data_IF_713313507713
#
_entry.id   IF_713313507713
#
_cell.length_a   1.000
_cell.length_b   1.000
_cell.length_c   1.000
_cell.angle_alpha   90.00
_cell.angle_beta   90.00
_cell.angle_gamma   90.00
#
_symmetry.space_group_name_H-M   'P 1'
#
loop_
_entity.id
_entity.type
_entity.pdbx_description
1 polymer ?
#
# COMPACT_ATOMS: atom_id res chain seq x y z
N UNK A 1 5.83 -25.55 -8.68
CA UNK A 1 4.94 -25.47 -10.15
C UNK A 1 3.76 -23.95 -10.13
N UNK A 2 4.36 -22.85 -10.70
CA UNK A 2 3.94 -21.67 -10.56
C UNK A 2 3.29 -21.21 -11.78
N UNK A 3 2.14 -22.29 -12.52
CA UNK A 3 1.86 -21.94 -13.49
C UNK A 3 -0.05 -21.62 -13.42
N UNK A 4 -0.55 -21.97 -12.31
CA UNK A 4 -2.05 -22.12 -11.64
C UNK A 4 -2.55 -21.12 -11.06
N UNK A 5 -1.54 -19.84 -10.26
CA UNK A 5 -2.22 -19.36 -9.18
C UNK A 5 -1.78 -17.75 -9.67
N UNK A 6 -2.98 -16.97 -9.01
CA UNK A 6 -3.69 -15.95 -9.52
C UNK A 6 -2.33 -15.30 -9.00
N UNK A 7 -1.39 -15.26 -8.58
CA UNK A 7 -0.04 -14.66 -8.10
C UNK A 7 0.46 -13.84 -9.51
N UNK A 8 0.47 -14.09 -10.37
CA UNK A 8 1.10 -12.79 -12.03
C UNK A 8 0.45 -12.18 -11.98
N UNK A 9 -1.43 -12.29 -11.88
CA UNK A 9 -2.22 -11.63 -12.17
C UNK A 9 -2.31 -10.10 -10.70
N UNK A 10 -1.78 -10.91 -9.41
CA UNK A 10 -1.79 -10.10 -8.94
C UNK A 10 -0.73 -9.27 -8.66
N UNK A 11 0.61 -9.51 -9.55
CA UNK A 11 1.88 -8.60 -9.28
C UNK A 11 1.63 -7.99 -10.29
N UNK A 12 0.66 -8.02 -11.35
CA UNK A 12 0.66 -7.00 -12.31
C UNK A 12 -0.46 -5.96 -12.05
N UNK A 13 -1.22 -6.39 -10.95
CA UNK A 13 -2.24 -5.27 -10.31
C UNK A 13 -1.54 -4.23 -9.28
N UNK A 14 -0.36 -4.84 -8.93
CA UNK A 14 0.84 -4.12 -7.90
C UNK A 14 1.29 -3.10 -8.99
N UNK A 15 2.02 -3.35 -9.97
CA UNK A 15 2.38 -2.66 -10.95
C UNK A 15 1.35 -1.68 -11.53
N UNK A 16 -0.16 -2.17 -11.72
CA UNK A 16 -0.81 -0.76 -11.84
C UNK A 16 -1.06 0.05 -11.00
N UNK A 17 -1.12 -0.33 -9.55
CA UNK A 17 -1.09 0.81 -8.24
C UNK A 17 -0.04 1.60 -8.55
N UNK A 18 1.25 0.99 -8.55
CA UNK A 18 1.84 2.29 -8.77
C UNK A 18 2.47 3.55 -9.81
N UNK A 19 1.52 2.30 -11.27
CA UNK A 19 1.26 3.49 -12.39
C UNK A 19 0.78 5.06 -12.29
N UNK A 20 -0.77 4.57 -11.13
CA UNK A 20 -1.42 5.76 -10.68
C UNK A 20 -0.58 6.60 -9.28
N UNK A 21 -0.17 5.77 -8.62
CA UNK A 21 0.92 6.47 -7.04
C UNK A 21 1.39 7.14 -7.95
N UNK A 22 2.56 6.96 -9.34
CA UNK A 22 3.75 7.83 -9.40
C UNK A 22 3.06 8.55 -10.39
N UNK A 23 1.69 8.65 -11.01
CA UNK A 23 1.49 9.26 -12.25
C UNK A 23 2.64 8.74 -13.36
N UNK A 24 2.97 7.77 -13.94
CA UNK A 24 3.93 7.47 -14.78
C UNK A 24 3.63 6.01 -15.32
N UNK A 25 3.72 6.03 -16.70
CA UNK A 25 3.57 5.03 -17.46
C UNK A 25 4.64 3.98 -16.77
N UNK A 26 4.46 2.49 -16.63
CA UNK A 26 5.18 1.52 -16.01
C UNK A 26 4.90 0.33 -17.43
N UNK A 27 6.47 -0.40 -17.26
CA UNK A 27 6.27 -1.06 -18.41
C UNK A 27 6.66 -2.43 -17.91
N UNK A 28 5.96 -3.40 -17.70
CA UNK A 28 6.20 -4.32 -16.99
C UNK A 28 6.45 -5.77 -18.21
N UNK A 29 7.75 -5.75 -18.21
CA UNK A 29 8.51 -7.50 -19.19
C UNK A 29 8.85 -8.18 -18.51
N UNK A 30 7.57 -9.48 -18.55
CA UNK A 30 7.85 -10.88 -18.19
C UNK A 30 7.99 -12.15 -18.96
N UNK A 31 9.24 -12.55 -19.09
CA UNK A 31 9.04 -13.59 -19.88
C UNK A 31 8.83 -15.01 -19.54
N UNK A 32 8.06 -15.27 -18.79
CA UNK A 32 7.00 -16.48 -18.17
C UNK A 32 6.00 -15.64 -17.59
N UNK A 33 5.46 -14.33 -17.55
CA UNK A 33 4.31 -13.66 -16.53
C UNK A 33 3.30 -12.99 -17.65
N UNK A 34 2.90 -11.64 -17.27
CA UNK A 34 1.96 -11.10 -17.92
C UNK A 34 3.53 -9.75 -18.22
N UNK A 35 3.12 -9.70 -19.71
CA UNK A 35 3.95 -8.51 -20.38
C UNK A 35 2.53 -7.43 -20.35
N UNK A 36 2.65 -6.53 -20.63
CA UNK A 36 2.09 -5.53 -20.71
C UNK A 36 2.71 -3.62 -20.86
N UNK A 37 1.92 -2.55 -21.00
CA UNK A 37 1.96 -1.65 -20.69
C UNK A 37 0.95 -0.32 -20.02
N UNK A 38 1.43 -0.12 -19.17
CA UNK A 38 0.71 0.73 -18.01
C UNK A 38 0.79 2.25 -18.37
N UNK A 39 -0.51 2.76 -18.46
CA UNK A 39 -0.35 4.19 -18.62
C UNK A 39 -0.43 5.02 -17.45
N UNK A 40 -0.22 6.52 -17.34
CA UNK A 40 -0.11 7.07 -15.78
C UNK A 40 -1.68 6.94 -15.19
N UNK A 41 -2.48 6.97 -16.09
CA UNK A 41 -4.12 6.64 -15.46
C UNK A 41 -4.56 5.50 -15.18
N UNK A 42 -3.34 4.59 -14.99
CA UNK A 42 -3.49 2.96 -14.81
C UNK A 42 -4.58 2.26 -16.00
N UNK A 43 -4.98 2.89 -17.02
CA UNK A 43 -5.06 2.45 -17.97
C UNK A 43 -4.08 1.26 -18.10
N UNK A 44 -4.45 -0.12 -18.96
CA UNK A 44 -3.65 -1.00 -20.20
C UNK A 44 -3.59 -0.71 -21.31
N UNK A 45 -2.24 -0.14 -21.55
CA UNK A 45 -2.94 -0.18 -23.41
C UNK A 45 -2.36 -1.01 -24.08
N UNK A 46 -1.37 -2.03 -23.47
CA UNK A 46 -1.07 -3.55 -24.35
C UNK A 46 -0.88 -4.59 -23.31
N UNK A 47 -1.24 -5.76 -23.47
CA UNK A 47 -1.56 -7.07 -22.53
C UNK A 47 -0.79 -8.13 -23.22
N UNK A 48 0.02 -8.84 -23.05
CA UNK A 48 0.16 -9.54 -23.57
C UNK A 48 -0.27 -11.28 -23.19
N UNK A 49 -0.92 -11.57 -24.17
CA UNK A 49 -1.62 -13.32 -23.94
C UNK A 49 -0.87 -14.07 -23.09
N UNK A 50 -0.86 -14.75 -21.91
CA UNK A 50 0.03 -15.54 -20.81
C UNK A 50 0.13 -16.79 -21.92
N UNK A 51 1.33 -17.18 -22.37
CA UNK A 51 1.94 -18.31 -23.18
C UNK A 51 1.95 -18.30 -24.78
N UNK A 52 1.98 -16.71 -25.41
CA UNK A 52 2.90 -16.87 -26.85
C UNK A 52 3.45 -15.83 -26.87
N UNK A 53 4.85 -16.28 -27.94
CA UNK A 53 5.56 -15.38 -28.35
C UNK A 53 5.11 -13.88 -28.95
N UNK A 54 5.08 -12.89 -27.97
CA UNK A 54 4.58 -11.18 -28.67
C UNK A 54 5.68 -10.12 -28.56
N UNK A 55 5.83 -9.49 -29.52
CA UNK A 55 6.15 -8.20 -29.49
C UNK A 55 5.42 -7.42 -29.02
N UNK A 56 5.51 -6.27 -27.87
CA UNK A 56 4.98 -5.37 -27.72
C UNK A 56 5.22 -4.02 -28.39
N UNK A 57 5.23 -3.15 -29.17
CA UNK A 57 5.61 -1.48 -29.23
C UNK A 57 4.14 -0.54 -29.55
N UNK A 58 4.75 0.27 -28.20
CA UNK A 58 3.68 0.70 -27.77
C UNK A 58 4.73 2.34 -27.45
N UNK A 59 3.77 3.52 -27.87
CA UNK A 59 4.89 4.74 -27.28
C UNK A 59 4.07 5.56 -26.53
N UNK A 60 4.79 5.66 -25.38
CA UNK A 60 4.20 5.92 -23.69
C UNK A 60 4.60 7.38 -23.70
N UNK A 61 3.72 8.24 -23.19
CA UNK A 61 4.22 9.72 -22.62
C UNK A 61 5.26 9.77 -21.50
N UNK A 62 6.32 10.41 -21.86
CA UNK A 62 7.21 10.89 -20.91
C UNK A 62 6.78 11.75 -19.91
N UNK A 63 6.27 11.64 -18.78
CA UNK A 63 5.63 12.28 -17.91
C UNK A 63 7.17 12.99 -16.69
N UNK A 64 7.44 14.29 -16.78
CA UNK A 64 8.49 15.11 -16.16
C UNK A 64 7.48 15.49 -15.18
N UNK A 65 6.37 15.22 -14.41
CA UNK A 65 6.04 15.74 -13.96
C UNK A 65 5.99 15.02 -12.10
N UNK A 66 5.79 15.16 -10.80
CA UNK A 66 6.07 14.88 -10.02
C UNK A 66 4.43 14.54 -9.08
N UNK A 67 3.96 13.44 -9.45
CA UNK A 67 2.66 13.04 -8.27
C UNK A 67 2.69 14.05 -7.46
N UNK A 68 1.82 14.57 -6.68
CA UNK A 68 1.60 14.90 -5.01
C UNK A 68 1.54 13.97 -4.34
N UNK A 69 1.37 12.62 -4.77
CA UNK A 69 1.09 11.21 -3.35
C UNK A 69 2.82 11.59 -3.19
N UNK A 70 3.82 10.88 -4.48
CA UNK A 70 5.26 11.04 -3.69
C UNK A 70 5.99 11.97 -3.74
N UNK A 71 5.62 13.64 -4.23
CA UNK A 71 6.04 14.80 -3.22
C UNK A 71 5.62 14.44 -1.29
N UNK A 72 4.12 13.93 -1.01
CA UNK A 72 3.78 14.57 0.01
C UNK A 72 3.76 13.07 1.28
N UNK A 73 3.71 12.03 0.55
CA UNK A 73 3.76 10.56 0.74
C UNK A 73 4.35 10.71 2.34
N UNK A 74 5.90 10.56 2.01
CA UNK A 74 6.66 10.05 2.86
C UNK A 74 6.14 11.01 4.32
N UNK A 75 6.12 12.32 3.97
CA UNK A 75 6.15 13.28 5.04
C UNK A 75 4.61 12.88 5.77
N UNK A 76 3.73 12.45 5.14
CA UNK A 76 2.49 12.32 5.49
C UNK A 76 2.76 11.07 6.42
N UNK A 77 2.96 10.13 6.14
CA UNK A 77 3.44 9.30 7.12
C UNK A 77 4.33 9.12 8.07
N UNK A 78 5.20 9.72 8.15
CA UNK A 78 5.50 10.44 9.20
C UNK A 78 5.09 11.22 10.06
N UNK A 79 4.27 11.47 9.56
CA UNK A 79 3.17 12.62 10.53
C UNK A 79 2.33 12.35 10.89
N UNK A 80 1.34 10.90 10.77
CA UNK A 80 0.36 10.08 11.31
C UNK A 80 1.32 8.99 11.92
N UNK A 81 2.61 8.89 11.68
CA UNK A 81 2.67 7.54 13.05
C UNK A 81 3.04 8.49 14.09
N UNK A 82 3.70 9.40 14.42
CA UNK A 82 3.97 10.41 15.09
C UNK A 82 2.60 10.73 15.64
N UNK A 83 1.93 11.35 15.27
CA UNK A 83 0.13 11.43 16.41
C UNK A 83 -0.07 10.52 16.59
N UNK A 84 -0.19 9.11 15.93
CA UNK A 84 -0.77 7.81 16.67
C UNK A 84 0.18 7.49 18.17
N UNK A 85 1.61 7.67 17.75
CA UNK A 85 2.58 7.49 19.19
C UNK A 85 2.56 8.81 20.13
N UNK A 86 1.81 9.72 19.86
CA UNK A 86 1.66 10.62 21.07
C UNK A 86 0.94 10.62 21.57
N UNK A 87 -0.42 10.04 20.93
CA UNK A 87 -1.99 9.47 21.26
C UNK A 87 -1.23 8.64 22.26
N UNK A 88 -0.95 7.29 21.93
CA UNK A 88 -0.78 6.22 23.08
C UNK A 88 -0.11 6.51 24.15
N UNK A 89 1.35 7.34 24.07
CA UNK A 89 1.80 8.20 24.94
C UNK A 89 1.12 8.94 26.22
N UNK A 90 0.10 9.71 25.30
CA UNK A 90 -0.83 10.11 26.19
C UNK A 90 -1.56 9.68 26.90
N UNK A 91 -2.57 8.39 26.17
CA UNK A 91 -3.12 7.83 26.54
C UNK A 91 -2.76 6.22 27.74
N UNK A 92 -1.03 6.03 27.63
CA UNK A 92 -0.74 5.33 28.87
C UNK A 92 -0.65 6.06 30.01
N UNK A 93 0.11 7.33 29.76
CA UNK A 93 0.25 8.47 30.60
C UNK A 93 -1.17 8.75 31.40
N UNK A 94 -2.28 9.01 31.10
CA UNK A 94 -3.33 9.16 31.59
C UNK A 94 -4.12 7.94 32.32
N UNK A 95 -2.92 6.41 32.50
CA UNK A 95 -3.32 5.55 32.95
C UNK A 95 -3.39 5.45 34.36
N UNK A 96 -4.85 5.11 34.75
CA UNK A 96 -5.63 5.40 35.74
C UNK A 96 -5.08 5.42 37.35
N UNK A 97 -4.82 6.36 37.88
CA UNK A 97 -4.44 6.60 39.33
C UNK A 97 -6.10 6.43 39.87
N UNK A 98 -7.41 6.11 39.55
CA UNK A 98 -8.37 5.32 40.25
C UNK A 98 -8.30 4.07 39.81
N UNK A 99 -7.78 3.05 39.26
CA UNK A 99 -7.67 1.97 39.13
C UNK A 99 -7.31 1.27 40.54
N UNK A 100 -8.06 1.65 41.89
CA UNK A 100 -7.99 1.17 43.44
C UNK A 100 -7.90 -0.64 43.30
N UNK A 101 -6.74 -1.61 42.69
CA UNK A 101 -7.47 -2.93 42.54
C UNK A 101 -8.00 -3.60 44.10
N UNK A 102 -8.01 -2.70 45.20
CA UNK A 102 -8.53 -3.36 46.35
C UNK A 102 -9.93 -2.54 46.94
N UNK A 103 -10.69 -1.82 46.10
CA UNK A 103 -12.03 -1.72 45.69
C UNK A 103 -12.90 -3.08 46.20
N UNK A 104 -12.41 -3.91 46.24
CA UNK A 104 -13.41 -4.90 45.91
C UNK A 104 -12.81 -5.81 47.76
N UNK A 105 -11.92 -5.20 48.72
CA UNK A 105 -11.70 -6.06 49.68
C UNK A 105 -12.67 -4.96 50.73
N UNK A 106 -12.86 -3.23 50.28
CA UNK A 106 -13.68 -2.75 51.27
C UNK A 106 -15.33 -2.81 51.07
N UNK A 107 -15.89 -3.70 50.36
CA UNK A 107 -16.97 -4.69 49.98
C UNK A 107 -17.07 -5.39 51.18
N UNK A 108 -16.23 -6.23 51.66
CA UNK A 108 -16.49 -7.93 52.12
C UNK A 108 -16.49 -7.05 53.69
N UNK A 109 -15.86 -6.48 54.12
CA UNK A 109 -15.71 -5.50 55.45
C UNK A 109 -17.24 -5.22 56.11
N UNK A 110 -18.21 -5.02 55.44
CA UNK A 110 -19.16 -4.37 55.08
C UNK A 110 -20.58 -4.94 55.55
N UNK A 111 -20.41 -6.12 55.75
CA UNK A 111 -21.28 -7.01 55.98
C UNK A 111 -21.25 -7.75 57.25
#
# INVERSE_FOLDING_TARGET
>A
MFTGITQRAQQFAISRARALETGRSVIVASTNGISGVIAPDGTVTQRSSTRNTEALVTAVPLTSDQAVAVRIGTMLTYGMIVIAFMALLAAVSRGDRTADPRAWLRMETAR
#
